data_IF_874157325535
#
_entry.id   IF_874157325535
#
_cell.length_a   1.000
_cell.length_b   1.000
_cell.length_c   1.000
_cell.angle_alpha   90.00
_cell.angle_beta   90.00
_cell.angle_gamma   90.00
#
_symmetry.space_group_name_H-M   'P 1'
#
loop_
_entity.id
_entity.type
_entity.pdbx_description
1 polymer ?
#
# COMPACT_ATOMS: atom_id res chain seq x y z
N UNK A 1 8.85 19.58 14.27
CA UNK A 1 8.67 18.03 14.79
C UNK A 1 7.83 17.35 13.78
N UNK A 2 7.91 16.22 13.32
CA UNK A 2 7.31 15.46 12.03
C UNK A 2 6.06 14.98 13.31
N UNK A 3 4.86 15.34 13.30
CA UNK A 3 3.94 14.22 13.79
C UNK A 3 3.64 12.68 12.76
N UNK A 4 3.99 11.82 14.06
CA UNK A 4 4.16 10.44 13.66
C UNK A 4 2.68 10.67 12.45
N UNK A 5 2.51 9.80 11.47
CA UNK A 5 0.95 10.31 10.73
C UNK A 5 0.67 8.99 11.60
N UNK A 6 -0.55 9.23 12.06
CA UNK A 6 -1.73 8.12 11.99
C UNK A 6 -2.15 7.39 11.26
N UNK A 7 -1.66 7.24 10.09
CA UNK A 7 -2.16 6.68 8.81
C UNK A 7 -1.88 4.94 9.26
N UNK A 8 -2.98 4.83 9.04
CA UNK A 8 -2.85 2.76 8.58
C UNK A 8 -2.36 2.30 7.36
N UNK A 9 -1.58 1.49 7.16
CA UNK A 9 -1.00 1.10 5.68
C UNK A 9 -1.48 -0.70 6.09
N UNK A 10 -2.01 -1.11 4.94
CA UNK A 10 -2.82 -1.97 5.01
C UNK A 10 -2.30 -2.74 3.23
N UNK A 11 -1.57 -3.88 3.35
CA UNK A 11 -0.74 -4.74 2.23
C UNK A 11 -1.27 -6.33 2.15
N UNK A 12 -2.59 -6.00 0.84
CA UNK A 12 -2.96 -7.38 0.41
C UNK A 12 -2.12 -8.60 0.27
N UNK A 13 -2.18 -9.48 1.36
CA UNK A 13 -1.28 -10.87 0.71
C UNK A 13 -2.05 -11.85 1.29
N UNK A 14 -3.25 -12.43 0.88
CA UNK A 14 -4.43 -13.24 0.86
C UNK A 14 -4.26 -13.65 -0.69
N UNK A 15 -5.67 -14.49 -0.63
CA UNK A 15 -5.96 -15.51 -1.47
C UNK A 15 -6.08 -15.32 -2.82
N UNK A 16 -5.64 -14.09 -3.16
CA UNK A 16 -5.49 -13.40 -4.89
C UNK A 16 -3.79 -12.70 -5.03
N UNK A 17 -3.58 -11.80 -3.98
CA UNK A 17 -2.56 -10.85 -3.74
C UNK A 17 -1.32 -12.10 -3.89
N UNK A 18 -0.28 -11.69 -3.85
CA UNK A 18 0.99 -12.52 -4.32
C UNK A 18 1.17 -13.93 -4.54
N UNK A 19 0.16 -14.06 -5.22
CA UNK A 19 -0.01 -15.71 -5.52
C UNK A 19 0.21 -15.95 -7.51
N UNK A 20 1.52 -16.86 -7.49
CA UNK A 20 2.07 -16.22 -9.08
C UNK A 20 1.09 -17.30 -9.76
N UNK A 21 0.67 -18.42 -9.53
CA UNK A 21 -0.62 -19.28 -9.76
C UNK A 21 -1.44 -18.84 -10.19
N UNK A 22 -2.05 -18.07 -9.51
CA UNK A 22 -3.14 -16.84 -10.18
C UNK A 22 -3.03 -16.27 -11.13
N UNK A 23 -1.87 -16.29 -11.28
CA UNK A 23 -1.21 -14.76 -12.47
C UNK A 23 -0.99 -13.30 -11.83
N UNK A 24 -0.85 -13.37 -10.26
CA UNK A 24 -0.73 -12.02 -9.39
C UNK A 24 1.10 -12.18 -9.06
N UNK A 25 1.58 -11.43 -9.60
CA UNK A 25 2.96 -11.20 -8.75
C UNK A 25 3.13 -11.51 -7.55
N UNK A 26 4.27 -12.24 -7.18
CA UNK A 26 4.22 -12.62 -5.66
C UNK A 26 4.47 -11.27 -4.73
N UNK A 27 4.35 -10.64 -3.81
CA UNK A 27 4.61 -9.26 -2.86
C UNK A 27 5.87 -10.71 -1.85
N UNK A 28 6.13 -9.79 -1.37
CA UNK A 28 7.35 -10.42 -0.34
C UNK A 28 7.30 -9.18 0.79
N UNK A 29 6.78 -9.65 1.85
CA UNK A 29 6.63 -9.13 2.89
C UNK A 29 7.52 -8.88 3.85
N UNK A 30 8.64 -9.25 3.22
CA UNK A 30 9.82 -8.69 3.92
C UNK A 30 10.44 -7.76 3.06
N UNK A 31 10.46 -7.55 2.26
CA UNK A 31 10.55 -6.24 1.28
C UNK A 31 9.61 -5.17 1.72
N UNK A 32 8.29 -5.77 1.71
CA UNK A 32 7.30 -4.48 2.27
C UNK A 32 7.61 -4.18 3.65
N UNK A 33 8.37 -4.53 4.52
CA UNK A 33 8.56 -4.42 5.65
C UNK A 33 9.86 -3.71 6.09
N UNK A 34 10.99 -3.78 5.25
CA UNK A 34 12.22 -3.13 4.82
C UNK A 34 11.81 -1.47 4.34
N UNK A 35 10.83 -1.68 3.31
CA UNK A 35 10.55 -0.13 2.77
C UNK A 35 10.14 0.70 3.74
N UNK A 36 8.89 0.07 4.60
CA UNK A 36 8.19 0.85 5.29
C UNK A 36 9.13 1.35 6.48
N UNK A 37 10.20 0.29 6.93
CA UNK A 37 11.01 0.70 7.56
C UNK A 37 12.07 1.86 7.21
N UNK A 38 12.49 1.94 6.20
CA UNK A 38 13.25 2.51 5.19
C UNK A 38 12.73 3.74 5.26
N UNK A 39 11.24 4.32 5.43
CA UNK A 39 10.45 4.90 5.03
C UNK A 39 9.86 6.26 6.04
N UNK A 40 10.34 5.36 7.01
CA UNK A 40 9.92 5.60 8.36
C UNK A 40 9.39 5.44 9.25
N UNK A 41 8.11 4.54 8.67
CA UNK A 41 6.95 4.30 9.09
C UNK A 41 7.49 3.69 10.67
N UNK A 42 6.44 3.76 11.52
CA UNK A 42 6.17 2.92 12.94
C UNK A 42 5.90 0.88 12.13
N UNK A 43 6.02 0.57 12.76
CA UNK A 43 5.57 -1.40 12.62
C UNK A 43 4.12 -1.38 12.82
N UNK A 44 3.70 -0.58 13.85
CA UNK A 44 2.56 -0.82 14.21
C UNK A 44 0.98 0.11 13.18
N UNK A 45 2.07 0.42 11.91
CA UNK A 45 1.17 1.26 10.82
C UNK A 45 1.29 0.28 9.69
N UNK A 46 1.58 -0.70 9.82
CA UNK A 46 1.85 -1.78 8.34
C UNK A 46 1.06 -3.06 9.11
N UNK A 47 0.61 -3.44 8.22
CA UNK A 47 -0.56 -5.04 8.41
C UNK A 47 -0.63 -5.52 7.15
N UNK A 48 -1.02 -6.78 7.03
CA UNK A 48 -0.88 -7.92 5.93
C UNK A 48 -2.17 -8.43 5.98
N UNK A 49 -3.43 -7.87 5.81
CA UNK A 49 -4.84 -8.29 6.16
C UNK A 49 -4.69 -9.06 4.98
N UNK A 50 -5.39 -10.69 5.00
CA UNK A 50 -6.12 -11.74 3.93
C UNK A 50 -6.48 -11.46 2.84
N UNK A 51 -7.33 -10.33 2.95
CA UNK A 51 -8.11 -9.43 1.53
C UNK A 51 -8.67 -8.07 1.50
N UNK A 52 -8.15 -7.36 0.85
CA UNK A 52 -8.36 -5.86 0.75
C UNK A 52 -9.71 -5.47 -0.31
N UNK A 53 -9.75 -6.38 -1.12
CA UNK A 53 -10.87 -6.20 -2.42
C UNK A 53 -9.99 -4.79 -2.94
N UNK A 54 -11.01 -5.03 -4.63
CA UNK A 54 -11.45 -6.29 -5.18
C UNK A 54 -9.94 -7.15 -5.82
N UNK A 55 -10.64 -8.20 -5.42
CA UNK A 55 -9.92 -9.28 -6.48
C UNK A 55 -10.18 -9.39 -7.72
N UNK A 56 -10.18 -8.54 -8.80
CA UNK A 56 -10.23 -7.82 -9.72
C UNK A 56 -8.45 -7.27 -9.90
N UNK A 57 -8.28 -6.73 -9.29
CA UNK A 57 -7.23 -6.16 -8.77
C UNK A 57 -6.05 -6.33 -8.68
N UNK A 58 -4.24 -7.02 -8.77
CA UNK A 58 -3.40 -7.88 -8.05
C UNK A 58 -2.93 -6.93 -7.31
N UNK A 59 -2.48 -7.37 -5.96
CA UNK A 59 -1.43 -6.97 -5.46
C UNK A 59 -1.76 -4.81 -4.72
N UNK A 60 -2.95 -5.57 -4.27
CA UNK A 60 -3.90 -3.87 -3.83
C UNK A 60 -3.31 -3.14 -2.05
N UNK A 61 -2.76 -2.13 -2.32
CA UNK A 61 -2.37 -1.78 -0.51
C UNK A 61 -3.13 -0.68 -0.58
N UNK A 62 -3.57 -0.46 1.18
CA UNK A 62 -5.14 0.69 1.72
C UNK A 62 -3.46 1.30 2.61
N UNK A 63 -3.93 2.83 2.28
CA UNK A 63 -3.51 3.89 3.21
C UNK A 63 -4.93 4.32 3.68
N UNK A 64 -5.16 4.40 4.86
CA UNK A 64 -5.88 4.65 5.75
C UNK A 64 -5.65 6.20 7.17
N UNK A 65 -6.37 7.54 6.72
CA UNK A 65 -5.54 8.51 7.61
C UNK A 65 -6.56 9.32 7.60
N UNK A 66 -7.15 9.69 8.44
CA UNK A 66 -7.83 11.48 9.20
C UNK A 66 -9.40 10.77 8.62
N UNK A 67 -9.80 9.89 8.34
CA UNK A 67 -11.09 9.44 7.88
C UNK A 67 -11.34 9.16 6.33
N UNK A 68 -10.44 9.41 5.43
CA UNK A 68 -9.70 9.50 4.25
C UNK A 68 -9.20 7.67 3.87
N UNK A 69 -9.36 7.23 3.26
CA UNK A 69 -8.90 5.69 2.49
C UNK A 69 -8.54 6.09 1.06
N UNK A 70 -6.92 5.39 0.78
CA UNK A 70 -6.20 5.51 -0.29
C UNK A 70 -5.93 3.86 -0.63
N UNK A 71 -6.27 3.62 -1.91
CA UNK A 71 -5.88 2.01 -2.17
C UNK A 71 -5.77 1.96 -3.96
N UNK A 72 -4.15 1.50 -3.68
CA UNK A 72 -3.60 1.04 -5.34
C UNK A 72 -3.21 0.01 -5.58
N UNK A 73 -3.55 -0.51 -6.79
CA UNK A 73 -3.26 -1.54 -7.35
C UNK A 73 -1.97 -1.83 -7.62
N UNK A 74 -0.98 -2.90 -7.89
CA UNK A 74 0.26 -3.61 -8.59
C UNK A 74 1.31 -2.91 -7.13
N UNK A 75 1.40 -3.08 -6.21
CA UNK A 75 2.29 -2.94 -5.03
C UNK A 75 3.59 -3.99 -5.29
N UNK A 76 3.26 -4.74 -6.15
CA UNK A 76 4.39 -5.77 -6.35
C UNK A 76 5.47 -4.80 -7.05
N UNK A 77 5.22 -3.72 -7.80
CA UNK A 77 6.15 -2.83 -8.48
C UNK A 77 6.79 -2.29 -6.79
N UNK A 78 8.29 -2.43 -7.23
CA UNK A 78 9.15 -1.56 -6.22
C UNK A 78 9.10 -0.02 -5.91
N UNK A 79 8.98 0.36 -7.83
CA UNK A 79 8.65 2.04 -7.29
C UNK A 79 7.86 2.32 -6.95
N UNK A 80 6.31 1.86 -7.33
CA UNK A 80 5.16 1.96 -6.54
C UNK A 80 5.20 1.93 -4.81
N UNK A 81 5.71 0.75 -4.67
CA UNK A 81 5.77 0.37 -3.05
C UNK A 81 6.63 0.99 -2.26
N UNK A 82 7.67 1.75 -2.85
CA UNK A 82 8.06 2.98 -2.11
C UNK A 82 7.70 4.02 -2.52
N UNK A 83 6.95 4.67 -3.21
CA UNK A 83 5.84 5.67 -3.56
C UNK A 83 4.64 5.66 -2.19
N UNK A 84 4.11 4.53 -2.15
CA UNK A 84 3.17 4.41 -1.00
C UNK A 84 3.72 4.47 0.06
N UNK A 85 4.69 3.58 0.33
CA UNK A 85 5.72 4.19 1.57
C UNK A 85 5.85 5.74 2.13
N UNK A 86 6.47 6.37 1.17
CA UNK A 86 6.49 7.39 1.20
C UNK A 86 5.13 8.51 1.84
N UNK A 87 4.45 7.48 0.83
CA UNK A 87 2.91 8.74 0.72
C UNK A 87 2.46 8.56 2.37
N UNK A 88 2.49 7.16 2.66
CA UNK A 88 1.55 6.99 4.01
C UNK A 88 2.27 7.84 4.87
N UNK A 89 3.58 8.74 4.93
CA UNK A 89 3.94 9.26 6.57
C UNK A 89 3.20 11.08 6.17
N UNK A 90 2.87 11.07 5.09
CA UNK A 90 1.74 11.95 5.03
C UNK A 90 0.73 12.14 3.55
N UNK A 91 -0.40 11.33 4.72
CA UNK A 91 -1.11 11.13 3.23
C UNK A 91 -2.26 12.42 2.91
N UNK A 92 -2.34 13.05 1.59
CA UNK A 92 -3.30 13.95 0.72
C UNK A 92 -3.13 13.68 -0.24
N UNK A 93 -4.68 13.62 -0.56
CA UNK A 93 -4.95 13.78 -2.39
C UNK A 93 -3.84 15.00 -3.23
N UNK A 94 -3.29 16.09 -2.59
CA UNK A 94 -2.21 17.01 -3.04
C UNK A 94 -0.73 15.92 -3.05
N UNK A 95 -0.73 15.16 -2.40
CA UNK A 95 0.84 14.50 -2.21
C UNK A 95 0.59 12.99 -3.25
N UNK A 96 -0.64 12.64 -3.78
CA UNK A 96 -0.57 12.04 -5.33
C UNK A 96 0.65 12.56 -6.17
N UNK A 97 1.46 11.30 -6.52
CA UNK A 97 2.09 12.05 -7.25
C UNK A 97 1.64 10.74 -8.91
N UNK A 98 2.06 10.65 -10.01
CA UNK A 98 1.44 10.60 -10.88
C UNK A 98 0.91 9.05 -11.23
N UNK A 99 2.38 8.25 -10.16
CA UNK A 99 2.36 6.74 -10.82
C UNK A 99 1.06 6.16 -9.60
N UNK A 100 0.96 7.34 -8.56
CA UNK A 100 0.16 6.74 -7.61
C UNK A 100 -0.99 7.39 -7.99
N UNK A 101 -1.59 8.36 -9.22
CA UNK A 101 -2.91 8.48 -9.60
C UNK A 101 -3.23 6.94 -10.56
N UNK A 102 -2.26 7.19 -11.38
CA UNK A 102 -2.46 5.73 -12.07
C UNK A 102 -2.68 4.18 -11.88
N UNK A 103 -2.36 4.49 -10.44
CA UNK A 103 -2.77 2.87 -10.13
C UNK A 103 -3.50 3.41 -8.84
N UNK A 104 -4.44 4.91 -8.42
CA UNK A 104 -5.20 4.72 -7.48
C UNK A 104 -6.52 4.46 -8.20
N UNK A 105 -7.44 3.46 -7.13
CA UNK A 105 -8.47 3.29 -7.80
C UNK A 105 -9.35 3.70 -6.45
N UNK A 106 -10.53 4.34 -7.32
CA UNK A 106 -11.10 5.18 -6.98
C UNK A 106 -13.09 4.41 -6.77
N UNK A 107 -13.24 4.44 -5.56
CA UNK A 107 -15.28 4.24 -5.26
C UNK A 107 -15.00 2.82 -5.50
N UNK A 108 -14.37 2.26 -5.45
CA UNK A 108 -15.28 0.66 -5.09
C UNK A 108 -15.42 0.05 -3.83
#
# INVERSE_FOLDING_TARGET
MAHPSNAQLEVCNGCCCGHPEKGNPKIDEGKVREAAKEAGLPATSLSFPYCLGPCSYANVARVKAGGRVWTFAGVNDEGLRREVMEFAKAPSDGNLGPRLRERLLDGY
#
